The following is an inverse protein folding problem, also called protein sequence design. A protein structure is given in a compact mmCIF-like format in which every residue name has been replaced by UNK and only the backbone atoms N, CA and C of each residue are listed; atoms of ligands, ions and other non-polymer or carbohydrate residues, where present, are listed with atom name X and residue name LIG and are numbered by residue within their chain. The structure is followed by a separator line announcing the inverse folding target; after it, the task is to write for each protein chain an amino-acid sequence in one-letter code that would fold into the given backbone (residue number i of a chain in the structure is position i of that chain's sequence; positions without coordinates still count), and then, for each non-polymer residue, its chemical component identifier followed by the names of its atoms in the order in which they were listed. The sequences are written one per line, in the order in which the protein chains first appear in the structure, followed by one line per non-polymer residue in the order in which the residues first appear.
data_IF_312722626175
#
_entry.id   IF_312722626175
#
_cell.length_a   1.000
_cell.length_b   1.000
_cell.length_c   1.000
_cell.angle_alpha   90.00
_cell.angle_beta   90.00
_cell.angle_gamma   90.00
#
_symmetry.space_group_name_H-M   'P 1'
#
loop_
_entity.id
_entity.type
_entity.pdbx_description
1 polymer ?
#
# COMPACT_ATOMS: atom_id res chain seq x y z
N UNK A 1 16.46 -1.88 -3.54
CA UNK A 1 15.42 -0.90 -4.04
C UNK A 1 14.02 -0.94 -2.99
N UNK A 2 13.87 0.25 -2.00
CA UNK A 2 12.33 -0.08 -1.44
C UNK A 2 11.06 0.81 -2.17
N UNK A 3 10.29 0.25 -2.11
CA UNK A 3 9.17 1.47 -2.49
C UNK A 3 7.94 1.03 -1.75
N UNK A 4 6.95 2.27 -1.50
CA UNK A 4 5.63 2.23 -0.91
C UNK A 4 4.82 3.05 -1.49
N UNK A 5 3.61 2.90 -1.69
CA UNK A 5 2.58 3.44 -2.05
C UNK A 5 0.91 3.19 -1.75
N UNK A 6 0.23 3.20 -2.42
CA UNK A 6 -1.51 3.33 -2.82
C UNK A 6 -0.93 1.46 -3.24
N UNK A 7 -1.56 0.46 -2.30
CA UNK A 7 -1.85 -0.38 -2.27
C UNK A 7 -2.14 -1.22 -3.65
N UNK A 8 -2.71 -1.06 -4.28
CA UNK A 8 -3.64 -0.80 -5.69
C UNK A 8 -2.31 -0.79 -6.62
N UNK A 9 -1.54 0.07 -6.76
CA UNK A 9 -0.65 0.92 -7.68
C UNK A 9 0.64 -0.37 -7.77
N UNK A 10 1.05 -0.09 -6.31
CA UNK A 10 2.07 -0.63 -6.46
C UNK A 10 2.49 -2.32 -6.18
N UNK A 11 0.78 -3.21 -5.77
CA UNK A 11 0.86 -4.47 -6.33
C UNK A 11 0.69 -4.79 -7.35
N UNK A 12 -0.09 -3.95 -8.47
CA UNK A 12 0.24 -3.98 -9.72
C UNK A 12 1.46 -4.22 -10.73
N UNK A 13 2.47 -3.69 -9.73
CA UNK A 13 3.86 -3.70 -10.41
C UNK A 13 4.44 -5.14 -9.67
N UNK A 14 3.98 -5.64 -9.11
CA UNK A 14 4.71 -6.66 -8.07
C UNK A 14 4.28 -8.09 -8.55
N UNK A 15 5.60 -9.12 -8.90
CA UNK A 15 5.70 -10.64 -9.79
C UNK A 15 5.49 -11.82 -8.39
N UNK A 16 6.14 -11.49 -7.57
CA UNK A 16 6.66 -11.74 -5.82
C UNK A 16 5.88 -11.05 -4.74
N UNK A 17 4.96 -12.13 -4.16
CA UNK A 17 5.35 -11.93 -2.74
C UNK A 17 5.81 -12.64 -1.47
N UNK A 18 6.25 -12.38 -0.12
CA UNK A 18 6.99 -13.00 0.93
C UNK A 18 5.45 -13.64 1.73
N UNK A 19 5.54 -14.76 1.37
CA UNK A 19 5.08 -15.24 2.44
C UNK A 19 5.19 -15.50 4.02
N UNK A 20 4.43 -15.70 4.79
CA UNK A 20 4.78 -15.87 6.48
C UNK A 20 6.39 -16.66 6.86
N UNK A 21 6.48 -17.36 5.73
CA UNK A 21 7.71 -18.30 6.37
C UNK A 21 9.55 -17.24 5.76
N UNK A 22 8.84 -16.32 4.89
CA UNK A 22 10.00 -15.26 5.07
C UNK A 22 10.13 -15.91 3.00
N UNK A 23 9.50 -16.93 2.49
CA UNK A 23 9.96 -17.38 1.09
C UNK A 23 9.40 -16.23 0.26
N UNK A 24 10.13 -16.12 -1.26
CA UNK A 24 9.64 -15.13 -1.95
C UNK A 24 8.53 -16.28 -3.01
N UNK A 25 7.52 -16.37 -3.05
CA UNK A 25 6.65 -16.53 -4.34
C UNK A 25 5.72 -15.65 -5.21
N UNK A 26 5.66 -16.60 -6.25
CA UNK A 26 4.89 -16.16 -7.43
C UNK A 26 3.57 -15.34 -6.74
N UNK A 27 3.25 -14.05 -7.56
CA UNK A 27 2.18 -13.37 -7.18
C UNK A 27 1.47 -13.08 -8.75
N UNK A 28 0.46 -13.84 -8.45
CA UNK A 28 -0.20 -13.78 -10.08
C UNK A 28 -1.47 -12.85 -10.30
N UNK A 29 -1.91 -12.60 -11.08
CA UNK A 29 -3.14 -12.09 -11.26
C UNK A 29 -4.20 -12.58 -10.63
N UNK A 30 -4.49 -13.95 -10.30
CA UNK A 30 -5.64 -14.14 -9.21
C UNK A 30 -5.20 -13.93 -8.10
N UNK A 31 -3.99 -13.82 -7.75
CA UNK A 31 -3.74 -13.62 -6.29
C UNK A 31 -3.59 -12.00 -5.92
N UNK A 32 -3.56 -11.55 -6.95
CA UNK A 32 -4.05 -9.64 -6.83
C UNK A 32 -5.41 -9.57 -6.36
N UNK A 33 -5.99 -10.23 -7.54
CA UNK A 33 -7.68 -10.04 -7.49
C UNK A 33 -8.07 -10.42 -5.87
N UNK A 34 -7.72 -11.73 -5.61
CA UNK A 34 -8.07 -12.42 -4.14
C UNK A 34 -7.45 -11.58 -3.29
N UNK A 35 -6.47 -10.54 -3.23
CA UNK A 35 -5.35 -9.75 -1.96
C UNK A 35 -6.35 -8.42 -2.24
N UNK A 36 -6.91 -7.84 -3.60
CA UNK A 36 -7.83 -7.16 -3.33
C UNK A 36 -9.13 -6.95 -2.50
N UNK A 37 -9.93 -8.19 -3.00
CA UNK A 37 -10.91 -8.66 -2.17
C UNK A 37 -11.29 -8.63 -1.05
N UNK A 38 -10.60 -9.27 -0.79
CA UNK A 38 -10.02 -9.77 0.95
C UNK A 38 -9.69 -9.30 1.51
N UNK A 39 -8.76 -8.76 1.55
CA UNK A 39 -7.61 -7.25 2.31
C UNK A 39 -8.03 -6.06 2.33
N UNK A 40 -7.59 -5.26 1.28
CA UNK A 40 -7.58 -4.35 0.73
C UNK A 40 -9.12 -3.37 0.72
N UNK A 41 -9.94 -4.09 -0.05
CA UNK A 41 -11.67 -3.56 -0.29
C UNK A 41 -12.18 -3.93 1.09
N UNK A 42 -12.06 -4.33 2.72
CA UNK A 42 -12.54 -4.19 3.37
C UNK A 42 -11.66 -3.41 4.41
N UNK A 43 -10.43 -3.31 4.32
CA UNK A 43 -9.68 -2.10 5.04
C UNK A 43 -10.03 -1.03 4.17
N UNK A 44 -10.28 -0.37 2.83
CA UNK A 44 -10.86 0.97 2.54
C UNK A 44 -12.42 1.04 2.82
N UNK A 45 -12.99 -0.39 3.28
CA UNK A 45 -14.51 0.06 3.89
C UNK A 45 -14.43 0.27 5.51
N UNK A 46 -13.70 0.29 5.62
CA UNK A 46 -12.97 0.74 7.62
C UNK A 46 -12.51 2.19 7.07
N UNK A 47 -12.35 2.58 6.31
CA UNK A 47 -11.94 4.13 6.35
C UNK A 47 -10.67 4.23 5.98
N UNK A 48 -9.89 2.98 5.87
CA UNK A 48 -8.49 3.27 5.91
C UNK A 48 -7.86 3.35 4.78
N UNK A 49 -6.68 4.35 4.89
CA UNK A 49 -6.02 4.14 3.64
C UNK A 49 -4.87 3.10 3.98
N UNK A 50 -5.38 2.61 2.45
CA UNK A 50 -4.13 1.46 2.26
C UNK A 50 -2.80 1.40 1.74
N UNK A 51 -1.76 1.20 2.66
CA UNK A 51 0.21 1.49 1.56
C UNK A 51 0.57 0.07 1.47
N UNK A 52 0.59 -0.23 0.29
CA UNK A 52 1.94 -1.35 -0.10
C UNK A 52 3.15 -0.89 -0.08
N UNK A 53 4.09 -2.03 0.77
CA UNK A 53 5.25 -1.47 0.67
C UNK A 53 6.13 -3.22 0.26
N UNK A 54 6.85 -2.74 -1.24
CA UNK A 54 7.64 -3.52 -1.76
C UNK A 54 9.59 -3.70 -2.53
N UNK A 55 10.00 -4.15 -2.44
CA UNK A 55 11.20 -4.13 -2.86
C UNK A 55 11.36 -5.13 -4.10
N UNK A 56 12.65 -4.34 -4.99
CA UNK A 56 13.31 -5.13 -5.66
C UNK A 56 14.84 -5.25 -5.44
N UNK A 57 15.61 -6.40 -5.66
CA UNK A 57 17.10 -6.47 -5.38
C UNK A 57 17.13 -6.25 -7.15
N UNK A 58 18.66 -6.24 -7.23
CA UNK A 58 19.54 -5.26 -8.32
C UNK A 58 20.68 -5.75 -8.35
N UNK A 59 21.21 -6.63 -9.08
CA UNK A 59 22.26 -7.82 -9.05
C UNK A 59 23.12 -6.35 -9.68
N UNK A 60 24.56 -6.80 -9.67
CA UNK A 60 25.80 -5.71 -10.24
C UNK A 60 25.82 -5.54 -11.68
N UNK A 61 25.36 -7.21 -12.21
CA UNK A 61 25.11 -7.17 -13.70
C UNK A 61 23.73 -6.86 -14.32
N UNK A 62 22.94 -6.41 -13.00
CA UNK A 62 21.62 -6.42 -14.38
C UNK A 62 21.26 -4.86 -13.04
N UNK A 63 21.85 -3.62 -13.40
CA UNK A 63 21.34 -2.23 -13.04
C UNK A 63 20.46 -1.68 -13.87
N UNK A 64 19.87 -1.58 -13.38
CA UNK A 64 18.10 -1.02 -14.01
C UNK A 64 18.69 0.30 -14.93
N UNK A 65 17.53 0.96 -15.69
CA UNK A 65 18.14 2.33 -16.40
C UNK A 65 17.23 3.06 -15.67
N UNK A 66 18.44 3.61 -14.92
CA UNK A 66 17.68 4.75 -13.74
C UNK A 66 17.05 6.56 -14.25
N UNK A 67 17.11 6.34 -15.76
CA UNK A 67 16.24 7.39 -16.24
C UNK A 67 14.57 6.96 -16.44
N UNK A 68 14.55 5.30 -16.71
CA UNK A 68 13.81 4.86 -16.77
C UNK A 68 12.57 4.50 -15.79
N UNK A 69 12.03 5.05 -14.93
CA UNK A 69 11.11 4.88 -13.91
C UNK A 69 10.52 4.02 -13.76
N UNK A 70 9.79 3.71 -15.07
CA UNK A 70 8.32 2.17 -15.27
C UNK A 70 9.52 1.41 -14.91
N UNK A 71 10.62 0.88 -15.61
CA UNK A 71 11.59 -0.11 -15.85
C UNK A 71 12.06 -0.41 -14.60
N UNK A 72 12.19 0.24 -13.52
CA UNK A 72 12.63 0.52 -12.57
C UNK A 72 11.82 0.20 -11.18
N UNK A 73 11.05 0.72 -11.48
CA UNK A 73 9.08 0.61 -10.15
C UNK A 73 8.48 -0.70 -11.16
N UNK A 74 9.38 -1.71 -11.80
CA UNK A 74 8.34 -3.15 -11.82
C UNK A 74 9.07 -4.02 -11.31
N UNK A 75 8.74 -5.60 -11.38
CA UNK A 75 8.53 -6.54 -10.91
C UNK A 75 9.26 -6.74 -9.33
N UNK A 76 8.11 -6.13 -8.46
CA UNK A 76 8.53 -6.18 -7.31
C UNK A 76 8.24 -6.92 -6.70
N UNK A 77 8.44 -7.74 -5.00
CA UNK A 77 8.24 -8.26 -4.18
C UNK A 77 7.71 -7.64 -3.14
N UNK A 78 6.30 -7.64 -2.93
CA UNK A 78 5.25 -7.42 -2.35
C UNK A 78 6.09 -8.06 -0.94
N UNK A 79 5.97 -6.78 0.14
CA UNK A 79 6.53 -7.62 1.91
C UNK A 79 5.23 -7.61 1.77
N UNK A 80 4.63 -5.89 2.43
CA UNK A 80 2.77 -6.20 3.05
C UNK A 80 2.12 -5.05 2.81
N UNK A 81 0.97 -5.09 3.07
CA UNK A 81 0.18 -3.99 3.45
C UNK A 81 -0.50 -3.51 4.45
N UNK A 82 -0.22 -2.54 4.70
CA UNK A 82 -0.69 -1.43 5.98
C UNK A 82 -2.24 -0.72 5.64
N UNK A 83 -2.53 -0.48 6.32
CA UNK A 83 -3.64 -0.17 7.11
C UNK A 83 -3.84 1.31 7.64
N UNK A 84 -3.73 2.43 7.18
CA UNK A 84 -3.30 3.59 7.74
C UNK A 84 -4.88 4.18 7.97
N UNK A 85 -5.17 4.37 9.59
CA UNK A 85 -6.40 5.56 10.18
C UNK A 85 -5.60 6.42 10.04
N UNK A 86 -6.11 7.93 9.80
CA UNK A 86 -5.68 9.10 10.08
C UNK A 86 -6.77 9.34 11.27
N UNK A 87 -6.13 9.29 12.57
CA UNK A 87 -6.70 9.91 13.61
C UNK A 87 -7.03 11.54 13.58
N UNK A 88 -8.40 11.40 14.09
CA UNK A 88 -8.39 12.71 14.22
C UNK A 88 -7.83 13.39 15.07
N UNK A 89 -7.32 14.83 14.75
CA UNK A 89 -6.65 15.33 15.52
C UNK A 89 -7.46 15.65 17.20
N UNK A 90 -6.74 15.83 18.05
CA UNK A 90 -7.75 16.32 19.53
C UNK A 90 -8.33 17.23 19.49
N UNK A 91 -8.40 18.15 19.08
CA UNK A 91 -8.58 19.70 18.57
C UNK A 91 -9.64 19.38 17.67
N UNK A 92 -10.06 18.75 17.12
CA UNK A 92 -11.26 18.39 15.92
C UNK A 92 -12.14 18.23 16.32
N UNK A 93 -12.38 17.33 17.41
CA UNK A 93 -13.54 16.75 17.93
C UNK A 93 -13.85 18.17 18.91
N UNK A 94 -13.19 18.74 19.78
CA UNK A 94 -13.54 19.78 20.63
C UNK A 94 -13.99 21.17 19.71
N UNK A 95 -13.01 21.70 18.56
CA UNK A 95 -14.05 22.19 17.59
C UNK A 95 -15.28 22.11 17.51
N UNK A 96 -15.93 20.92 16.55
CA UNK A 96 -16.84 20.48 16.36
C UNK A 96 -17.53 20.44 17.67
N UNK A 97 -17.81 20.07 18.49
CA UNK A 97 -18.84 20.19 19.88
C UNK A 97 -19.01 21.95 19.99
N UNK A 98 -18.07 22.79 19.68
CA UNK A 98 -18.16 24.25 20.20
C UNK A 98 -18.81 24.59 18.97
N UNK A 99 -18.84 24.58 17.84
CA UNK A 99 -19.33 25.08 16.54
C UNK A 99 -20.80 24.33 16.74
N UNK A 100 -21.26 23.14 16.66
CA UNK A 100 -22.73 22.50 17.29
C UNK A 100 -23.09 23.47 18.12
N UNK A 101 -22.46 23.27 19.28
CA UNK A 101 -23.36 24.02 20.21
C UNK A 101 -23.92 25.66 20.33
N UNK A 102 -23.21 26.15 19.52
CA UNK A 102 -23.70 27.52 19.12
C UNK A 102 -24.42 27.51 17.77
N UNK A 103 -24.55 26.49 16.99
CA UNK A 103 -26.04 25.99 16.26
C UNK A 103 -25.76 26.63 14.18
N UNK A 104 -24.26 26.52 14.41
CA UNK A 104 -23.71 26.87 12.91
C UNK A 104 -23.45 25.13 12.62
N UNK A 105 -24.23 24.50 11.11
CA UNK A 105 -23.62 23.58 11.15
C UNK A 105 -23.09 23.80 9.21
#
# INVERSE_FOLDING_TARGET
MYTKGTSKIILKKCNTILNRNGDIILFSHVDYDHLVQTVIEPMTCDDLDTICIAYRDFSSDDLPDWNNETSVIDQLTCICVCGIEDRIRSEIPDAIATISRVGLI
#
